data_IF_156564016724
#
_entry.id   IF_156564016724
#
_cell.length_a   1.000
_cell.length_b   1.000
_cell.length_c   1.000
_cell.angle_alpha   90.00
_cell.angle_beta   90.00
_cell.angle_gamma   90.00
#
_symmetry.space_group_name_H-M   'P 1'
#
loop_
_entity.id
_entity.type
_entity.pdbx_description
1 polymer ?
#
# COMPACT_ATOMS: atom_id res chain seq x y z
N UNK A 1 -5.13 -23.47 6.45
CA UNK A 1 -5.23 -22.84 5.24
C UNK A 1 -4.44 -21.05 5.67
N UNK A 2 -3.49 -20.47 4.72
CA UNK A 2 -2.94 -19.14 5.14
C UNK A 2 -3.85 -18.47 4.61
N UNK A 3 -4.62 -17.23 5.63
CA UNK A 3 -5.67 -16.32 4.84
C UNK A 3 -4.65 -14.99 4.34
N UNK A 4 -4.36 -14.99 3.08
CA UNK A 4 -3.66 -14.03 3.01
C UNK A 4 -4.63 -12.32 3.07
N UNK A 5 -4.02 -11.21 3.64
CA UNK A 5 -4.69 -10.51 4.07
C UNK A 5 -3.69 -9.12 2.65
N UNK A 6 -4.63 -8.78 2.47
CA UNK A 6 -4.16 -7.38 1.68
C UNK A 6 -4.35 -6.23 2.50
N UNK A 7 -3.29 -5.27 2.60
CA UNK A 7 -3.99 -4.07 2.76
C UNK A 7 -3.44 -2.73 1.77
N UNK A 8 -4.81 -2.41 0.73
CA UNK A 8 -4.82 -1.51 -0.25
C UNK A 8 -4.97 -0.12 -0.25
N UNK A 9 -3.98 0.69 -0.40
CA UNK A 9 -4.20 2.31 -0.33
C UNK A 9 -4.63 2.80 -1.70
N UNK A 10 -5.06 4.10 -2.00
CA UNK A 10 -5.17 4.80 -3.08
C UNK A 10 -4.74 6.77 -2.84
N UNK A 11 -4.28 7.10 -3.42
CA UNK A 11 -3.31 8.13 -3.67
C UNK A 11 -4.11 8.95 -5.19
N UNK A 12 -3.97 10.22 -4.32
CA UNK A 12 -4.54 11.35 -5.51
C UNK A 12 -3.83 12.24 -5.64
N UNK A 13 -3.12 12.25 -6.63
CA UNK A 13 -1.45 13.22 -6.60
C UNK A 13 -2.53 14.26 -8.16
N UNK A 14 -2.73 15.43 -7.70
CA UNK A 14 -2.68 16.36 -8.73
C UNK A 14 -2.03 16.70 -9.80
N UNK A 15 -2.46 16.76 -11.46
CA UNK A 15 -1.12 16.97 -12.23
C UNK A 15 -0.11 18.34 -12.31
N UNK A 16 -0.82 19.12 -11.11
CA UNK A 16 -0.04 20.40 -10.67
C UNK A 16 1.03 20.34 -10.09
N UNK A 17 0.92 18.98 -8.82
CA UNK A 17 2.16 18.30 -8.50
C UNK A 17 3.52 18.79 -9.24
N UNK A 18 4.70 18.68 -8.77
CA UNK A 18 5.70 18.81 -9.02
C UNK A 18 6.43 17.47 -9.21
N UNK A 19 7.19 16.66 -9.80
CA UNK A 19 7.55 15.53 -10.42
C UNK A 19 8.58 15.32 -8.77
N UNK A 20 9.50 16.10 -8.22
CA UNK A 20 10.02 16.01 -6.36
C UNK A 20 8.83 15.59 -5.65
N UNK A 21 7.86 16.02 -5.77
CA UNK A 21 6.42 15.18 -4.55
C UNK A 21 5.79 13.86 -4.84
N UNK A 22 5.88 14.07 -6.32
CA UNK A 22 5.18 12.76 -7.14
C UNK A 22 6.41 11.64 -6.34
N UNK A 23 7.54 11.79 -6.53
CA UNK A 23 8.73 10.44 -6.72
C UNK A 23 9.06 10.37 -4.88
N UNK A 24 8.56 11.19 -4.09
CA UNK A 24 8.69 11.24 -2.56
C UNK A 24 7.07 10.57 -1.97
N UNK A 25 6.32 10.26 -2.59
CA UNK A 25 5.53 9.92 -1.89
C UNK A 25 5.70 8.21 -2.58
N UNK A 26 5.46 8.35 -3.55
CA UNK A 26 6.42 6.68 -3.80
C UNK A 26 7.32 5.81 -3.43
N UNK A 27 8.37 7.04 -2.96
CA UNK A 27 9.28 6.30 -2.44
C UNK A 27 9.19 5.97 -1.04
N UNK A 28 8.51 7.29 0.19
CA UNK A 28 7.77 6.61 1.32
C UNK A 28 6.69 5.55 1.28
N UNK A 29 5.79 5.34 0.51
CA UNK A 29 4.98 4.06 0.08
C UNK A 29 5.70 2.31 -0.23
N UNK A 30 6.84 2.86 -0.76
CA UNK A 30 7.60 1.85 -1.30
C UNK A 30 8.53 1.48 -0.08
N UNK A 31 8.73 2.42 0.79
CA UNK A 31 9.86 2.36 2.35
C UNK A 31 8.93 1.55 3.19
N UNK A 32 7.60 1.95 3.22
CA UNK A 32 6.43 1.49 4.07
C UNK A 32 6.06 -0.12 4.08
N UNK A 33 6.85 -0.42 2.55
CA UNK A 33 6.17 -2.29 2.00
C UNK A 33 4.92 -2.44 1.43
N UNK A 34 4.26 -1.36 0.64
CA UNK A 34 3.48 -1.11 -0.07
C UNK A 34 4.47 -1.34 -1.66
N UNK A 35 3.91 -1.89 -2.51
CA UNK A 35 3.77 -1.84 -4.43
C UNK A 35 2.74 -1.61 -4.74
N UNK A 36 3.03 -0.29 -6.43
CA UNK A 36 2.14 0.00 -7.08
C UNK A 36 1.83 -1.14 -7.46
N UNK A 37 0.31 -1.35 -7.57
CA UNK A 37 -0.22 -1.93 -8.64
C UNK A 37 -1.13 -1.57 -9.45
N UNK A 38 -1.35 -0.29 -9.94
CA UNK A 38 -2.74 0.31 -11.00
C UNK A 38 -2.12 1.84 -10.94
N UNK A 39 -1.95 2.50 -11.85
CA UNK A 39 -1.64 3.91 -12.28
C UNK A 39 -2.77 4.17 -13.10
N UNK A 40 -3.27 5.16 -12.95
CA UNK A 40 -4.42 5.58 -13.83
C UNK A 40 -4.58 7.25 -13.98
N UNK A 41 -4.37 7.93 -14.94
CA UNK A 41 -4.57 9.32 -15.05
C UNK A 41 -6.03 9.51 -15.72
N UNK A 42 -6.23 10.51 -14.67
CA UNK A 42 -8.05 11.15 -14.53
C UNK A 42 -7.92 12.85 -15.22
N UNK A 43 -8.92 13.21 -15.50
CA UNK A 43 -8.82 14.44 -16.13
C UNK A 43 -7.53 15.72 -15.65
N UNK A 44 -7.30 15.75 -14.19
CA UNK A 44 -6.75 16.66 -13.51
C UNK A 44 -5.87 15.60 -12.39
N UNK A 45 -5.79 14.50 -12.28
CA UNK A 45 -5.39 13.89 -11.23
C UNK A 45 -4.71 12.61 -11.69
N UNK A 46 -3.52 12.33 -10.83
CA UNK A 46 -2.85 10.83 -10.90
C UNK A 46 -3.61 9.80 -9.86
N UNK A 47 -4.45 8.73 -10.11
CA UNK A 47 -4.62 7.80 -9.08
C UNK A 47 -3.33 6.97 -9.33
N UNK A 48 -2.92 6.72 -8.20
CA UNK A 48 -2.01 5.32 -7.90
C UNK A 48 -2.65 4.37 -6.82
N UNK A 49 -2.62 2.93 -6.88
CA UNK A 49 -3.14 2.14 -6.18
C UNK A 49 -1.69 1.40 -5.74
N UNK A 50 -1.69 1.31 -4.22
CA UNK A 50 -1.16 0.73 -3.66
C UNK A 50 -1.60 -0.86 -2.91
N UNK A 51 -0.87 -1.74 -2.95
CA UNK A 51 -1.25 -2.83 -2.25
C UNK A 51 -0.25 -3.42 -1.11
N UNK A 52 -0.60 -3.93 0.22
CA UNK A 52 0.79 -4.34 0.89
C UNK A 52 0.12 -6.33 1.88
N UNK A 53 1.06 -6.81 1.50
CA UNK A 53 0.71 -8.50 1.57
C UNK A 53 0.78 -8.23 3.02
N UNK A 54 -0.30 -8.56 3.83
CA UNK A 54 0.13 -8.77 5.35
C UNK A 54 -0.12 -10.41 5.54
N UNK A 55 0.88 -10.93 6.26
CA UNK A 55 1.03 -11.99 6.92
C UNK A 55 0.54 -11.91 7.63
N UNK A 56 -1.25 -12.91 7.84
CA UNK A 56 -2.01 -12.70 8.88
C UNK A 56 -1.52 -14.42 9.46
N UNK A 57 -0.60 -13.79 10.74
CA UNK A 57 -0.23 -15.22 11.62
C UNK A 57 -1.41 -15.12 12.24
N UNK A 58 -2.36 -15.74 12.17
CA UNK A 58 -3.42 -16.05 13.83
C UNK A 58 -2.73 -16.41 14.68
N UNK A 59 -2.86 -15.41 15.78
CA UNK A 59 -2.49 -16.05 17.09
C UNK A 59 -3.45 -16.84 17.82
N UNK A 60 -3.30 -18.34 17.31
CA UNK A 60 -3.66 -19.51 18.19
C UNK A 60 -3.99 -19.47 19.16
N UNK A 61 -4.98 -19.10 20.09
CA UNK A 61 -5.24 -19.08 21.08
C UNK A 61 -4.63 -20.57 21.85
N UNK A 62 -4.26 -20.41 22.72
CA UNK A 62 -3.92 -21.67 24.28
C UNK A 62 -2.52 -22.77 23.06
N UNK A 63 -1.22 -22.46 24.07
CA UNK A 63 -0.96 -23.35 24.99
C UNK A 63 -0.68 -22.69 26.05
N UNK A 64 -1.30 -23.43 27.01
CA UNK A 64 -1.08 -22.82 28.74
C UNK A 64 0.03 -23.39 29.23
N UNK A 65 0.62 -23.63 30.42
CA UNK A 65 1.34 -23.86 31.43
C UNK A 65 2.67 -23.60 30.97
N UNK A 66 4.07 -23.16 31.58
CA UNK A 66 4.88 -23.76 32.73
C UNK A 66 5.41 -21.92 33.18
#
# INVERSE_FOLDING_TARGET
>A
MKQEKYKVVTIYIGQSSSDSMIERILSEKAEEGYKIVHVAQCDSQIRVIFEMQQLYIPKNGSTNDY
#
